data_IF_602232199572
#
_entry.id   IF_602232199572
#
_cell.length_a   1.000
_cell.length_b   1.000
_cell.length_c   1.000
_cell.angle_alpha   90.00
_cell.angle_beta   90.00
_cell.angle_gamma   90.00
#
_symmetry.space_group_name_H-M   'P 1'
#
loop_
_entity.id
_entity.type
_entity.pdbx_description
1 polymer ?
#
# COMPACT_ATOMS: atom_id res chain seq x y z
N UNK A 1 -0.24 -18.90 -7.83
CA UNK A 1 0.55 -17.80 -8.03
C UNK A 1 1.67 -17.79 -8.82
N UNK A 2 1.81 -16.85 -9.53
CA UNK A 2 2.37 -17.13 -10.85
C UNK A 2 4.06 -16.96 -10.60
N UNK A 3 4.56 -17.12 -9.51
CA UNK A 3 5.90 -17.41 -9.10
C UNK A 3 7.14 -16.27 -9.02
N UNK A 4 6.18 -14.75 -9.01
CA UNK A 4 6.56 -13.59 -9.26
C UNK A 4 7.35 -12.86 -7.71
N UNK A 5 6.46 -13.21 -6.94
CA UNK A 5 7.22 -13.24 -5.72
C UNK A 5 7.76 -13.80 -4.50
N UNK A 6 8.70 -14.23 -4.34
CA UNK A 6 9.57 -15.13 -3.47
C UNK A 6 8.60 -15.35 -2.06
N UNK A 7 7.43 -15.70 -1.73
CA UNK A 7 6.60 -15.19 -0.51
C UNK A 7 5.58 -15.64 -0.35
N UNK A 8 4.82 -16.23 0.83
CA UNK A 8 3.21 -16.41 0.86
C UNK A 8 2.59 -15.47 1.82
N UNK A 9 1.31 -15.37 1.21
CA UNK A 9 0.54 -14.71 1.32
C UNK A 9 -0.24 -15.09 3.05
N UNK A 10 -0.10 -14.82 4.21
CA UNK A 10 -0.34 -15.64 5.43
C UNK A 10 -1.75 -14.72 6.02
N UNK A 11 -1.62 -13.57 5.55
CA UNK A 11 -3.43 -12.99 5.95
C UNK A 11 -3.54 -11.95 5.64
N UNK A 12 -4.89 -11.54 5.07
CA UNK A 12 -5.40 -10.47 4.59
C UNK A 12 -6.39 -10.23 5.97
N UNK A 13 -5.65 -8.73 6.13
CA UNK A 13 -6.99 -7.79 7.02
C UNK A 13 -7.80 -6.33 6.33
N UNK A 14 -8.88 -6.23 6.78
CA UNK A 14 -9.54 -5.38 6.36
C UNK A 14 -10.81 -4.55 7.20
N UNK A 15 -10.90 -3.91 6.86
CA UNK A 15 -12.20 -2.97 7.91
C UNK A 15 -13.47 -3.27 7.03
N UNK A 16 -13.27 -3.90 6.16
CA UNK A 16 -14.73 -4.33 5.39
C UNK A 16 -14.55 -5.92 5.17
N UNK A 17 -15.37 -6.85 6.23
CA UNK A 17 -14.95 -8.05 5.87
C UNK A 17 -15.84 -9.08 5.27
N UNK A 18 -16.50 -8.02 4.21
CA UNK A 18 -17.40 -8.48 3.32
C UNK A 18 -16.49 -8.29 1.61
N UNK A 19 -15.87 -7.58 2.13
CA UNK A 19 -15.08 -7.07 0.68
C UNK A 19 -14.78 -8.07 -0.18
N UNK A 20 -14.37 -7.99 -1.78
CA UNK A 20 -14.03 -9.16 -2.50
C UNK A 20 -12.53 -9.66 -2.12
N UNK A 21 -11.59 -9.07 -1.67
CA UNK A 21 -10.55 -9.37 -1.14
C UNK A 21 -10.37 -10.09 0.01
N UNK A 22 -11.08 -10.04 1.21
CA UNK A 22 -11.63 -10.89 2.12
C UNK A 22 -12.09 -12.51 1.45
N UNK A 23 -12.85 -11.97 0.34
CA UNK A 23 -13.77 -13.49 -0.12
C UNK A 23 -12.81 -14.11 -0.91
N UNK A 24 -11.89 -13.20 -1.24
CA UNK A 24 -10.65 -14.43 -2.11
C UNK A 24 -9.87 -15.02 -0.95
N UNK A 25 -9.28 -14.23 -0.31
CA UNK A 25 -8.49 -15.08 0.83
C UNK A 25 -8.90 -15.88 1.26
N UNK A 26 -10.35 -16.22 1.63
CA UNK A 26 -10.96 -17.31 2.25
C UNK A 26 -11.19 -18.49 1.57
N UNK A 27 -11.37 -17.80 -0.29
CA UNK A 27 -11.30 -18.89 -0.97
C UNK A 27 -10.29 -20.11 -1.22
N UNK A 28 -8.78 -18.95 -0.65
CA UNK A 28 -7.91 -19.98 -0.88
C UNK A 28 -7.34 -20.21 0.50
N UNK A 29 -8.05 -20.40 1.45
CA UNK A 29 -7.35 -20.87 2.76
C UNK A 29 -6.62 -19.70 3.24
N UNK A 30 -6.46 -18.55 3.19
CA UNK A 30 -5.82 -17.62 3.90
C UNK A 30 -6.25 -16.63 4.82
N UNK A 31 -5.80 -16.43 6.08
CA UNK A 31 -6.22 -16.27 7.17
C UNK A 31 -6.95 -14.97 7.24
N UNK A 32 -8.24 -14.42 7.62
CA UNK A 32 -8.59 -13.40 7.48
C UNK A 32 -9.00 -12.26 8.93
N UNK A 33 -8.71 -10.82 8.74
CA UNK A 33 -8.89 -10.44 10.43
C UNK A 33 -9.69 -9.48 10.04
N UNK A 34 -10.10 -8.59 10.57
CA UNK A 34 -11.19 -7.45 10.72
C UNK A 34 -10.55 -6.50 11.40
N UNK A 35 -10.12 -4.94 11.02
CA UNK A 35 -9.34 -3.83 11.88
C UNK A 35 -9.54 -2.57 11.43
N UNK A 36 -10.10 -1.57 11.61
CA UNK A 36 -10.06 -1.99 13.45
C UNK A 36 -11.15 -2.49 13.76
N UNK A 37 -11.27 -2.69 15.04
CA UNK A 37 -12.57 -2.33 16.08
C UNK A 37 -13.57 -1.70 15.58
N UNK A 38 -14.79 -1.93 15.13
CA UNK A 38 -16.10 -0.93 15.19
C UNK A 38 -15.97 -0.13 16.07
N UNK A 39 -16.46 1.63 16.56
CA UNK A 39 -16.55 2.15 17.34
C UNK A 39 -17.93 2.26 18.03
N UNK A 40 -19.09 1.57 17.25
CA UNK A 40 -20.76 1.37 17.93
C UNK A 40 -20.92 0.54 16.82
N UNK A 41 -21.65 -0.94 17.16
CA UNK A 41 -22.06 -1.66 16.02
C UNK A 41 -21.52 -2.13 15.33
N UNK A 42 -21.07 -2.96 14.61
CA UNK A 42 -20.84 -3.74 13.16
C UNK A 42 -20.22 -4.92 13.59
N UNK A 43 -19.55 -5.28 12.46
CA UNK A 43 -18.42 -7.07 12.95
C UNK A 43 -17.51 -6.55 14.04
N UNK A 44 -17.30 -7.64 14.75
CA UNK A 44 -16.68 -7.60 15.70
C UNK A 44 -14.98 -7.58 15.06
N UNK A 45 -13.72 -6.79 15.63
CA UNK A 45 -12.99 -6.52 14.49
C UNK A 45 -11.66 -6.19 15.86
N UNK A 46 -10.18 -6.78 15.58
CA UNK A 46 -9.22 -6.18 16.58
C UNK A 46 -9.27 -5.08 16.87
N UNK A 47 -8.56 -4.74 18.11
CA UNK A 47 -8.15 -3.39 18.54
C UNK A 47 -6.46 -3.53 17.85
N UNK A 48 -5.98 -2.21 18.13
CA UNK A 48 -4.19 -2.33 17.80
C UNK A 48 -3.41 -3.17 18.07
N UNK A 49 -3.51 -3.62 19.17
CA UNK A 49 -2.81 -4.16 20.57
C UNK A 49 -2.78 -6.15 19.82
N UNK A 50 -4.07 -6.17 19.71
CA UNK A 50 -4.37 -7.34 19.22
C UNK A 50 -3.78 -8.02 17.68
N UNK A 51 -4.24 -6.95 16.95
CA UNK A 51 -3.52 -6.82 15.21
C UNK A 51 -1.84 -6.79 15.97
N UNK A 52 -1.43 -6.00 16.08
CA UNK A 52 -0.05 -6.14 16.82
C UNK A 52 0.80 -7.27 16.74
N UNK A 53 0.08 -8.14 18.18
CA UNK A 53 0.19 -9.29 18.61
C UNK A 53 0.32 -10.90 17.49
N UNK A 54 -1.08 -10.15 16.83
CA UNK A 54 -1.03 -11.26 16.02
C UNK A 54 -0.26 -11.23 14.44
N UNK A 55 0.37 -10.06 14.36
CA UNK A 55 0.72 -9.67 13.33
C UNK A 55 2.36 -10.72 13.58
N UNK A 56 2.66 -10.05 15.06
CA UNK A 56 4.17 -10.24 14.99
C UNK A 56 4.21 -11.70 15.96
N UNK A 57 3.60 -12.21 16.63
CA UNK A 57 3.74 -13.07 17.83
C UNK A 57 2.69 -14.62 17.17
N UNK A 58 1.74 -14.26 16.33
CA UNK A 58 0.76 -15.91 16.84
C UNK A 58 1.60 -15.99 14.29
N UNK A 59 1.70 -14.97 13.51
CA UNK A 59 1.47 -15.07 12.21
C UNK A 59 3.08 -14.68 11.66
N UNK A 60 4.10 -14.41 12.97
CA UNK A 60 5.34 -14.11 12.31
C UNK A 60 5.32 -13.69 11.36
N UNK A 61 4.52 -12.53 11.02
CA UNK A 61 4.70 -11.75 9.44
C UNK A 61 6.04 -10.97 9.03
N UNK A 62 6.71 -10.98 7.88
CA UNK A 62 8.04 -10.21 7.90
C UNK A 62 7.36 -9.23 7.07
N UNK A 63 6.52 -9.07 6.61
CA UNK A 63 6.50 -7.75 5.50
C UNK A 63 4.97 -7.70 5.39
N UNK A 64 4.60 -6.54 5.99
CA UNK A 64 3.11 -5.73 5.37
C UNK A 64 2.88 -5.05 4.42
N UNK A 65 1.93 -5.38 3.57
CA UNK A 65 1.64 -4.31 2.25
C UNK A 65 0.37 -4.38 2.35
N UNK A 66 0.08 -2.65 2.18
CA UNK A 66 -0.93 -1.69 2.18
C UNK A 66 -1.30 -1.14 0.90
N UNK A 67 -2.87 -2.19 0.54
CA UNK A 67 -3.51 -2.44 -0.57
C UNK A 67 -4.53 -1.62 -0.43
N UNK A 68 -5.18 -0.17 -0.89
CA UNK A 68 -6.53 0.41 -0.63
C UNK A 68 -6.69 0.55 0.95
N UNK A 69 -5.44 1.01 1.37
CA UNK A 69 -5.65 0.95 3.49
C UNK A 69 -5.78 2.80 2.89
N UNK A 70 -7.43 3.07 3.51
CA UNK A 70 -7.18 4.38 3.72
C UNK A 70 -7.04 5.25 4.87
N UNK A 71 -6.72 4.93 6.12
CA UNK A 71 -6.87 5.00 7.28
C UNK A 71 -5.34 5.15 7.82
N UNK A 72 -5.21 5.33 9.05
CA UNK A 72 -3.41 5.54 9.77
C UNK A 72 -3.53 4.90 9.82
N UNK A 73 -2.21 4.13 9.73
CA UNK A 73 -1.63 3.23 10.11
C UNK A 73 -1.14 3.35 12.21
N UNK A 74 -1.55 2.06 12.90
CA UNK A 74 -0.81 2.83 14.13
C UNK A 74 0.60 3.25 14.17
N UNK A 75 1.08 3.61 15.05
CA UNK A 75 2.05 3.77 15.45
C UNK A 75 2.98 2.81 15.67
N UNK A 76 2.53 2.38 16.66
CA UNK A 76 2.69 0.88 17.32
C UNK A 76 3.04 0.08 16.14
N UNK A 77 2.24 -0.18 15.01
CA UNK A 77 2.92 -1.31 14.01
C UNK A 77 3.37 -0.90 13.27
N UNK A 78 3.74 0.62 12.43
CA UNK A 78 4.87 0.91 11.82
C UNK A 78 6.05 0.56 12.59
N UNK A 79 6.38 1.09 13.76
CA UNK A 79 7.40 0.84 14.84
C UNK A 79 8.07 -0.71 14.60
N UNK A 80 6.82 -1.34 15.10
CA UNK A 80 6.82 -3.38 14.49
C UNK A 80 7.90 -3.24 13.36
N UNK A 81 7.23 -2.71 12.04
CA UNK A 81 7.62 -2.64 10.41
C UNK A 81 8.21 -1.98 10.04
N UNK A 82 9.02 -1.33 10.98
CA UNK A 82 9.63 -0.34 10.38
C UNK A 82 10.77 -0.71 8.91
N UNK A 83 10.65 -0.23 8.04
CA UNK A 83 11.70 -0.86 6.70
C UNK A 83 11.10 -2.08 6.08
N UNK A 84 9.84 -2.49 6.57
CA UNK A 84 9.65 -3.79 6.40
C UNK A 84 7.54 -3.77 5.87
N UNK A 85 7.49 -2.52 5.74
CA UNK A 85 6.08 -1.93 5.58
C UNK A 85 5.87 -1.18 4.42
N UNK A 86 5.12 -1.53 2.93
CA UNK A 86 4.78 -0.62 1.88
C UNK A 86 3.57 -0.34 1.53
N UNK A 87 3.00 0.91 0.99
CA UNK A 87 2.13 1.31 0.37
C UNK A 87 2.57 1.98 -0.97
N UNK A 88 1.28 1.92 -1.36
CA UNK A 88 0.77 2.16 -3.69
C UNK A 88 0.16 3.49 -2.89
N UNK A 89 0.51 4.85 -3.35
CA UNK A 89 -0.15 5.61 -3.39
C UNK A 89 -1.06 6.05 -5.03
N UNK A 90 -1.56 6.59 -5.17
CA UNK A 90 -2.15 6.69 -6.96
C UNK A 90 -1.59 8.11 -7.27
N UNK A 91 -0.72 8.55 -6.72
CA UNK A 91 0.12 9.94 -6.88
C UNK A 91 1.69 10.19 -7.38
N UNK A 92 1.85 10.86 -8.01
CA UNK A 92 3.35 11.29 -7.65
C UNK A 92 3.83 12.09 -6.45
N UNK A 93 4.01 11.19 -5.38
CA UNK A 93 4.71 11.71 -4.14
C UNK A 93 5.93 12.76 -4.72
N UNK A 94 6.29 13.87 -3.54
CA UNK A 94 5.61 14.32 -2.06
C UNK A 94 4.08 14.87 -2.95
N UNK A 95 4.43 15.23 -3.81
CA UNK A 95 2.68 16.19 -4.97
C UNK A 95 1.23 15.20 -4.33
N UNK A 96 0.54 15.61 -4.61
CA UNK A 96 -0.72 15.09 -4.33
C UNK A 96 -1.07 13.56 -3.17
N UNK A 97 -0.08 14.24 -1.61
CA UNK A 97 -0.45 13.54 -0.65
C UNK A 97 -0.64 13.35 0.49
N UNK A 98 -0.81 13.00 1.14
CA UNK A 98 -1.06 13.16 2.51
C UNK A 98 -2.48 13.31 3.19
N UNK A 99 -3.00 13.79 4.39
CA UNK A 99 -4.19 13.77 5.14
C UNK A 99 -5.15 14.16 3.73
N UNK A 100 -6.26 13.59 3.08
CA UNK A 100 -7.77 14.04 2.53
C UNK A 100 -7.29 13.39 0.86
N UNK A 101 -5.65 13.37 0.31
CA UNK A 101 -5.57 12.79 -0.75
C UNK A 101 -5.22 11.26 -0.91
N UNK A 102 -7.24 10.45 -1.52
CA UNK A 102 -7.12 9.19 -1.49
C UNK A 102 -8.04 8.76 -2.74
N UNK A 103 -7.84 7.68 -3.41
CA UNK A 103 -8.51 7.21 -4.27
C UNK A 103 -8.91 8.04 -5.67
N UNK A 104 -9.80 8.62 -5.74
CA UNK A 104 -10.66 9.45 -7.11
C UNK A 104 -10.42 10.81 -6.52
N UNK A 105 -10.16 11.22 -5.27
CA UNK A 105 -9.65 12.71 -5.31
C UNK A 105 -8.29 12.52 -5.52
N UNK A 106 -7.47 11.66 -5.64
CA UNK A 106 -5.72 12.52 -6.08
C UNK A 106 -5.95 12.55 -7.28
N UNK A 107 -7.06 11.95 -8.37
CA UNK A 107 -7.23 12.42 -9.88
C UNK A 107 -7.78 13.26 -10.16
N UNK A 108 -9.03 13.95 -9.13
CA UNK A 108 -9.31 14.90 -9.19
C UNK A 108 -8.00 16.29 -8.97
N UNK A 109 -7.55 16.33 -8.00
CA UNK A 109 -6.62 17.20 -7.08
C UNK A 109 -5.36 17.24 -8.56
N UNK A 110 -5.18 15.96 -9.43
CA UNK A 110 -3.89 16.43 -10.62
C UNK A 110 -4.80 16.91 -11.83
N UNK A 111 -6.03 16.71 -11.59
CA UNK A 111 -6.47 17.25 -12.88
C UNK A 111 -6.49 18.68 -12.99
N UNK A 112 -7.38 19.16 -11.73
CA UNK A 112 -7.51 20.68 -11.27
C UNK A 112 -6.37 21.68 -10.93
N UNK A 113 -5.14 21.12 -10.75
CA UNK A 113 -3.64 21.12 -11.06
C UNK A 113 -3.17 21.73 -12.29
N UNK A 114 -3.98 21.11 -13.73
CA UNK A 114 -2.82 21.36 -14.69
C UNK A 114 -1.98 20.11 -14.71
N UNK A 115 -1.58 19.44 -14.09
CA UNK A 115 0.04 18.46 -14.05
C UNK A 115 -0.33 17.96 -15.38
N UNK A 116 0.60 17.67 -16.01
CA UNK A 116 0.83 17.23 -17.19
C UNK A 116 1.38 15.62 -16.88
N UNK A 117 1.78 15.60 -15.60
CA UNK A 117 2.55 13.74 -15.77
C UNK A 117 1.60 13.57 -14.08
N UNK A 118 1.21 12.21 -13.82
CA UNK A 118 0.58 11.58 -12.94
C UNK A 118 1.68 10.26 -12.94
N UNK A 119 1.28 9.40 -11.99
CA UNK A 119 1.39 7.81 -11.82
C UNK A 119 1.35 7.38 -10.55
N UNK A 120 1.66 6.22 -10.21
CA UNK A 120 1.66 5.51 -8.65
C UNK A 120 3.08 5.92 -7.99
N UNK A 121 2.93 6.18 -6.67
CA UNK A 121 4.18 5.92 -6.25
C UNK A 121 4.56 4.75 -4.96
N UNK A 122 5.43 3.87 -4.94
CA UNK A 122 4.99 2.71 -4.16
C UNK A 122 6.18 3.46 -2.90
N UNK A 123 5.87 3.83 -1.62
CA UNK A 123 6.59 4.13 -0.65
C UNK A 123 7.02 3.43 0.93
N UNK A 124 8.16 3.83 1.49
CA UNK A 124 8.08 2.73 2.97
C UNK A 124 6.82 3.27 3.85
N UNK A 125 6.28 2.95 4.70
CA UNK A 125 5.16 3.44 5.59
C UNK A 125 5.70 4.67 7.07
N UNK A 126 5.41 5.24 6.54
CA UNK A 126 5.80 6.24 8.47
C UNK A 126 4.95 6.42 9.02
N UNK A 127 4.56 7.09 10.41
CA UNK A 127 3.90 7.64 11.09
C UNK A 127 2.75 8.78 10.27
N UNK A 128 3.08 9.27 9.95
CA UNK A 128 2.11 10.20 8.71
C UNK A 128 2.23 10.11 7.58
N UNK A 129 0.83 10.15 7.14
CA UNK A 129 0.28 9.77 6.12
C UNK A 129 1.18 10.43 4.16
N UNK A 130 1.89 9.07 4.04
CA UNK A 130 2.34 9.67 2.51
C UNK A 130 4.06 10.08 2.84
N UNK A 131 4.53 10.34 3.81
CA UNK A 131 5.56 10.69 4.49
C UNK A 131 6.71 10.05 4.01
N UNK A 132 7.07 8.76 3.98
CA UNK A 132 7.92 7.78 4.36
C UNK A 132 8.79 7.87 2.96
N UNK A 133 10.02 7.31 2.99
CA UNK A 133 10.74 6.96 1.63
C UNK A 133 10.37 6.45 0.34
N UNK A 134 10.26 7.15 -0.26
CA UNK A 134 9.64 6.70 -1.93
C UNK A 134 11.12 5.54 -2.31
N UNK A 135 10.31 4.46 -2.86
CA UNK A 135 11.33 3.29 -3.45
C UNK A 135 11.27 3.32 -4.68
N UNK A 136 9.32 3.30 -5.24
CA UNK A 136 9.53 3.40 -7.04
C UNK A 136 8.56 3.93 -7.05
N UNK A 137 8.60 4.49 -8.41
CA UNK A 137 7.38 5.45 -9.27
C UNK A 137 7.46 4.63 -10.77
N UNK A 138 6.15 5.24 -11.24
CA UNK A 138 5.86 5.22 -12.50
C UNK A 138 5.17 6.23 -13.10
N UNK A 139 5.55 6.98 -14.21
CA UNK A 139 4.93 8.08 -14.80
C UNK A 139 3.85 8.22 -15.89
N UNK A 140 2.84 8.44 -15.60
CA UNK A 140 1.77 8.57 -16.92
C UNK A 140 1.31 9.49 -17.34
N UNK A 141 1.34 9.87 -18.30
CA UNK A 141 0.28 11.42 -18.59
C UNK A 141 -0.58 11.51 -18.41
N UNK A 142 -0.85 13.06 -18.49
CA UNK A 142 -2.32 13.61 -18.16
C UNK A 142 -2.53 14.10 -19.44
N UNK A 143 -3.80 13.90 -20.07
CA UNK A 143 -4.58 14.29 -21.17
C UNK A 143 -5.17 15.51 -20.53
N UNK A 144 -5.74 16.70 -21.86
CA UNK A 144 -6.64 18.04 -21.52
C UNK A 144 -7.67 17.15 -21.56
N UNK A 145 -8.26 16.27 -22.09
CA UNK A 145 -9.78 15.65 -21.88
C UNK A 145 -9.95 14.54 -20.59
N UNK A 146 -8.87 14.55 -20.13
CA UNK A 146 -8.92 13.26 -19.14
C UNK A 146 -9.93 13.85 -17.68
N UNK A 147 -10.81 12.53 -17.58
CA UNK A 147 -12.10 12.69 -16.66
C UNK A 147 -11.05 12.01 -15.32
N UNK A 148 -11.26 12.06 -13.76
CA UNK A 148 -10.67 11.04 -12.73
C UNK A 148 -10.63 10.15 -13.05
N UNK A 149 -11.78 9.41 -13.51
CA UNK A 149 -11.87 7.55 -14.15
C UNK A 149 -10.93 7.17 -15.28
N UNK A 150 -11.03 8.37 -15.76
CA UNK A 150 -9.73 7.34 -17.07
C UNK A 150 -8.34 8.10 -16.70
N UNK A 151 -7.97 8.77 -16.00
CA UNK A 151 -6.96 8.83 -15.42
C UNK A 151 -6.31 7.77 -14.18
N UNK A 152 -7.55 7.97 -13.70
CA UNK A 152 -7.06 6.56 -12.16
C UNK A 152 -6.59 5.12 -12.89
N UNK A 153 -7.76 4.80 -14.18
CA UNK A 153 -7.79 3.38 -14.85
C UNK A 153 -6.36 3.37 -14.91
N UNK A 154 -5.60 4.60 -16.21
CA UNK A 154 -4.33 4.80 -16.52
C UNK A 154 -3.51 3.92 -15.39
N UNK A 155 -3.99 4.84 -13.93
CA UNK A 155 -2.67 5.04 -13.11
C UNK A 155 -2.71 3.53 -12.29
N UNK A 156 -3.31 3.33 -12.43
CA UNK A 156 -3.95 1.51 -12.22
C UNK A 156 -3.23 0.50 -12.92
N UNK A 157 -2.87 0.70 -14.29
CA UNK A 157 -2.25 -0.25 -14.71
C UNK A 157 -0.79 -0.18 -14.24
N UNK A 158 -0.40 1.01 -14.21
CA UNK A 158 1.13 0.71 -13.75
C UNK A 158 1.23 0.64 -11.94
N UNK A 159 -0.12 1.00 -11.48
CA UNK A 159 0.22 -0.15 -9.80
C UNK A 159 0.51 -1.13 -10.18
N UNK A 160 -0.56 -2.05 -11.28
CA UNK A 160 -0.49 -3.38 -10.80
C UNK A 160 1.29 -3.91 -11.28
N UNK A 161 2.03 -3.01 -11.79
CA UNK A 161 3.31 -3.11 -12.68
C UNK A 161 4.03 -2.99 -11.40
N UNK A 162 4.25 -2.11 -10.72
CA UNK A 162 5.44 -1.16 -10.14
C UNK A 162 5.00 -2.00 -8.55
N UNK A 163 4.04 -2.19 -8.00
CA UNK A 163 3.78 -2.88 -6.76
C UNK A 163 4.37 -4.15 -6.46
N UNK A 164 3.85 -5.37 -7.18
CA UNK A 164 4.32 -6.66 -7.43
C UNK A 164 5.83 -6.45 -7.67
N UNK A 165 6.30 -5.68 -8.22
CA UNK A 165 8.12 -5.63 -8.86
C UNK A 165 8.72 -4.82 -7.34
N UNK A 166 8.19 -4.02 -6.67
CA UNK A 166 8.78 -3.55 -5.41
C UNK A 166 8.55 -4.45 -4.42
N UNK A 167 7.63 -4.93 -4.59
CA UNK A 167 7.53 -6.09 -3.67
C UNK A 167 8.15 -7.44 -3.70
N UNK A 168 8.83 -8.11 -4.41
CA UNK A 168 9.57 -8.66 -5.27
C UNK A 168 10.62 -8.21 -4.25
N UNK A 169 11.54 -6.97 -4.87
CA UNK A 169 12.36 -6.36 -4.37
C UNK A 169 12.78 -6.64 -2.78
N UNK A 170 11.58 -6.10 -2.01
CA UNK A 170 11.33 -6.12 -1.18
C UNK A 170 11.66 -7.50 -0.16
N UNK A 171 11.33 -8.52 -0.78
CA UNK A 171 11.18 -9.85 -0.03
C UNK A 171 12.48 -10.85 -0.82
N UNK A 172 13.09 -10.58 -1.82
CA UNK A 172 14.05 -10.93 -2.20
C UNK A 172 15.93 -10.20 -1.35
N UNK A 173 15.25 -9.26 -0.99
CA UNK A 173 16.26 -8.25 0.30
C UNK A 173 17.17 -7.35 -1.05
N UNK A 174 16.48 -6.94 -2.14
CA UNK A 174 17.21 -6.34 -3.42
C UNK A 174 17.27 -4.87 -3.35
N UNK A 175 16.63 -4.15 -1.84
CA UNK A 175 16.77 -3.09 -1.63
C UNK A 175 17.93 -2.63 -0.52
N UNK A 176 18.56 -2.25 -0.66
CA UNK A 176 19.50 -1.11 0.07
C UNK A 176 19.01 0.67 0.62
N UNK A 177 20.13 0.79 1.75
CA UNK A 177 19.76 2.28 1.91
C UNK A 177 20.64 3.11 1.99
N UNK A 178 20.68 4.07 1.44
CA UNK A 178 22.26 5.27 1.50
C UNK A 178 22.05 5.89 2.70
N UNK A 179 22.95 6.53 3.30
CA UNK A 179 23.17 7.24 4.20
C UNK A 179 22.55 8.18 4.85
N UNK A 180 22.25 9.31 3.87
CA UNK A 180 20.76 9.69 3.78
C UNK A 180 19.31 8.89 4.11
N UNK A 181 19.04 7.84 4.52
CA UNK A 181 18.01 6.79 4.26
C UNK A 181 16.79 6.98 3.35
N UNK A 182 17.32 7.07 2.02
CA UNK A 182 16.83 6.92 1.05
C UNK A 182 16.96 5.44 0.38
N UNK A 183 15.99 4.64 0.10
CA UNK A 183 15.63 3.36 -0.55
C UNK A 183 16.44 3.01 -1.88
N UNK A 184 17.31 2.42 -2.41
CA UNK A 184 17.70 2.08 -3.44
C UNK A 184 17.10 0.28 -3.55
N UNK A 185 16.45 0.19 -4.92
CA UNK A 185 16.10 -0.73 -5.24
C UNK A 185 16.51 -1.28 -6.51
N UNK A 186 16.93 -2.63 -6.39
CA UNK A 186 18.56 -2.70 -7.52
C UNK A 186 17.45 -4.37 -8.52
N UNK A 187 17.27 -3.97 -9.28
CA UNK A 187 17.04 -4.83 -10.56
C UNK A 187 17.53 -6.19 -10.17
N UNK A 188 16.56 -7.28 -10.51
CA UNK A 188 16.54 -8.70 -10.47
C UNK A 188 17.63 -9.20 -11.78
N UNK A 189 18.84 -9.76 -11.28
CA UNK A 189 19.81 -9.76 -12.34
C UNK A 189 19.28 -11.47 -13.08
#
# INVERSE_FOLDING_TARGET
MDGRINGDVVAVVSDVPTCGGVDYAKGHGITTMTYPAPKKGGFPGLTTAELVEALTQRLEVDYVLLAGFLKLVPSDLVRCYKRRMLNIHPGLLPSFGGKGYYGERVHQAVIAAGARFSGPTVHFVDVEYDTGPILAQRVVEVYPTDTPKRLAARVLQQEHLVYPEAVAALVDGRITWRGDGVPIMWSAH
#
